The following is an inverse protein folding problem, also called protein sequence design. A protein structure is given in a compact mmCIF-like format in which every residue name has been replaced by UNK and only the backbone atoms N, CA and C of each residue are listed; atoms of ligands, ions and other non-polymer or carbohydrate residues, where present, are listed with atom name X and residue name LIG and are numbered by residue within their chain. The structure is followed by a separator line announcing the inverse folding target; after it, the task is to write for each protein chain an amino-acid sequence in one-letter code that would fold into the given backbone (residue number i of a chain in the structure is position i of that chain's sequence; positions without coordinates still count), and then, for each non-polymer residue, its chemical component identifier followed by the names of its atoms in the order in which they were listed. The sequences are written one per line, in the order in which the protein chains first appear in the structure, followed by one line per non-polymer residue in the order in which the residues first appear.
data_IF_740977982708
#
_entry.id   IF_740977982708
#
_cell.length_a   1.000
_cell.length_b   1.000
_cell.length_c   1.000
_cell.angle_alpha   90.00
_cell.angle_beta   90.00
_cell.angle_gamma   90.00
#
_symmetry.space_group_name_H-M   'P 1'
#
loop_
_entity.id
_entity.type
_entity.pdbx_description
1 polymer ?
#
# COMPACT_ATOMS: atom_id res chain seq x y z
N UNK A 1 27.70 46.20 0.41
CA UNK A 1 26.61 45.64 -0.10
C UNK A 1 26.70 44.59 -1.38
N UNK A 2 27.70 43.77 -1.52
CA UNK A 2 28.53 42.57 -1.82
C UNK A 2 27.84 41.03 -1.62
N UNK A 3 28.07 41.03 -0.05
CA UNK A 3 28.10 39.89 0.77
C UNK A 3 26.38 39.37 0.58
N UNK A 4 25.14 40.15 0.70
CA UNK A 4 24.15 39.86 0.73
C UNK A 4 23.56 39.14 -1.25
N UNK A 5 24.43 40.13 -2.02
CA UNK A 5 24.25 39.08 -3.14
C UNK A 5 24.53 38.18 -3.87
N UNK A 6 25.59 37.65 -3.30
CA UNK A 6 26.19 36.25 -3.03
C UNK A 6 25.38 35.28 -2.49
N UNK A 7 24.77 35.44 -1.24
CA UNK A 7 24.01 34.47 -0.56
C UNK A 7 22.69 34.37 -1.21
N UNK A 8 22.32 34.97 -1.64
CA UNK A 8 20.65 35.41 -2.49
C UNK A 8 21.11 34.22 -4.36
N UNK A 9 22.07 34.65 -4.61
CA UNK A 9 22.43 33.64 -6.08
C UNK A 9 22.83 32.24 -5.63
N UNK A 10 23.67 32.06 -4.38
CA UNK A 10 23.61 30.28 -3.62
C UNK A 10 22.38 29.81 -3.25
N UNK A 11 21.63 30.43 -2.72
CA UNK A 11 20.26 30.06 -2.19
C UNK A 11 18.78 29.73 -4.03
N UNK A 12 19.61 30.58 -5.13
CA UNK A 12 18.64 30.42 -6.03
C UNK A 12 19.27 29.15 -7.35
N UNK A 13 20.63 29.16 -6.78
CA UNK A 13 21.50 28.03 -7.61
C UNK A 13 20.92 26.63 -7.36
N UNK A 14 20.90 26.72 -5.60
CA UNK A 14 20.72 25.00 -5.01
C UNK A 14 18.98 24.81 -5.26
N UNK A 15 18.43 25.53 -5.64
CA UNK A 15 16.52 25.48 -6.11
C UNK A 15 16.68 24.53 -7.16
N UNK A 16 16.98 25.14 -8.48
CA UNK A 16 17.29 24.32 -9.48
C UNK A 16 18.13 23.31 -9.82
N UNK A 17 19.24 23.03 -9.03
CA UNK A 17 19.51 21.71 -9.20
C UNK A 17 18.64 20.41 -8.54
N UNK A 18 17.62 21.01 -7.63
CA UNK A 18 16.83 19.73 -6.83
C UNK A 18 15.43 19.36 -7.58
N UNK A 19 14.98 20.45 -8.64
CA UNK A 19 14.05 20.18 -9.66
C UNK A 19 14.03 19.03 -10.79
N UNK A 20 14.80 17.83 -10.22
CA UNK A 20 14.89 16.69 -11.34
C UNK A 20 12.95 16.26 -11.40
N UNK A 21 12.59 16.45 -12.61
CA UNK A 21 11.17 16.11 -13.14
C UNK A 21 10.86 14.24 -13.10
N UNK A 22 10.67 13.93 -11.96
CA UNK A 22 9.54 12.92 -12.07
C UNK A 22 8.75 12.61 -12.97
N UNK A 23 9.55 11.67 -14.30
CA UNK A 23 8.58 11.27 -15.36
C UNK A 23 7.97 10.23 -14.84
N UNK A 24 6.49 10.25 -15.42
CA UNK A 24 5.70 9.06 -14.97
C UNK A 24 5.87 8.43 -16.12
N UNK A 25 5.95 6.61 -15.04
CA UNK A 25 6.32 5.26 -16.01
C UNK A 25 5.00 4.66 -16.01
N UNK A 26 4.51 4.88 -17.49
CA UNK A 26 3.60 3.38 -17.58
C UNK A 26 3.95 2.31 -17.40
N UNK A 27 3.23 1.42 -16.52
CA UNK A 27 3.50 0.21 -16.36
C UNK A 27 2.08 -0.15 -17.39
N UNK A 28 2.71 -1.27 -18.02
CA UNK A 28 1.21 -2.34 -18.33
C UNK A 28 1.20 -3.82 -17.76
N UNK A 29 0.36 -4.71 -17.66
CA UNK A 29 -0.14 -5.40 -16.91
C UNK A 29 -0.71 -6.18 -17.96
N UNK A 30 -0.85 -8.05 -18.33
CA UNK A 30 -1.26 -8.37 -18.74
C UNK A 30 -2.01 -9.82 -18.50
N UNK A 31 -2.86 -10.67 -18.07
CA UNK A 31 -3.49 -11.82 -17.71
C UNK A 31 -3.41 -12.43 -18.49
N UNK A 32 -3.51 -14.02 -18.36
CA UNK A 32 -3.43 -15.07 -19.09
C UNK A 32 -5.03 -15.56 -19.44
N UNK A 33 -6.03 -14.88 -18.57
CA UNK A 33 -7.39 -14.81 -18.69
C UNK A 33 -8.40 -13.13 -18.30
N UNK A 34 -9.63 -13.11 -18.63
CA UNK A 34 -9.68 -11.91 -18.34
C UNK A 34 -10.40 -12.51 -16.84
N UNK A 35 -10.59 -10.98 -16.37
CA UNK A 35 -11.25 -10.73 -14.73
C UNK A 35 -13.15 -11.62 -14.49
N UNK A 36 -12.68 -12.42 -13.52
CA UNK A 36 -14.11 -12.72 -13.20
C UNK A 36 -14.83 -12.09 -12.72
N UNK A 37 -14.36 -10.82 -11.53
CA UNK A 37 -14.68 -9.83 -10.92
C UNK A 37 -14.48 -9.15 -9.84
N UNK A 38 -14.67 -8.21 -9.26
CA UNK A 38 -14.11 -7.45 -8.14
C UNK A 38 -14.06 -7.76 -6.94
N UNK A 39 -15.82 -8.04 -6.92
CA UNK A 39 -16.18 -8.79 -5.64
C UNK A 39 -15.26 -9.67 -4.92
N UNK A 40 -14.04 -9.46 -3.88
CA UNK A 40 -13.72 -10.29 -2.89
C UNK A 40 -14.28 -11.80 -2.63
N UNK A 41 -15.51 -12.08 -2.32
CA UNK A 41 -16.22 -13.00 -2.19
C UNK A 41 -16.94 -13.62 -2.89
N UNK A 42 -16.91 -13.53 -4.45
CA UNK A 42 -17.77 -13.99 -5.27
C UNK A 42 -16.74 -15.41 -6.29
N UNK A 43 -15.34 -14.79 -5.73
CA UNK A 43 -14.63 -15.79 -7.31
C UNK A 43 -13.35 -16.38 -6.33
N UNK A 44 -12.42 -17.26 -6.96
CA UNK A 44 -10.98 -17.75 -6.33
C UNK A 44 -10.20 -18.36 -7.71
N UNK A 45 -9.85 -17.26 -8.03
CA UNK A 45 -9.43 -17.60 -9.32
C UNK A 45 -7.74 -16.49 -9.21
N UNK A 46 -6.86 -17.28 -9.85
CA UNK A 46 -5.42 -16.50 -9.97
C UNK A 46 -5.75 -14.94 -9.91
N UNK A 47 -5.50 -15.12 -11.71
CA UNK A 47 -5.50 -13.43 -12.14
C UNK A 47 -6.42 -12.61 -11.23
N UNK A 48 -7.42 -13.20 -10.98
CA UNK A 48 -8.40 -12.34 -10.27
C UNK A 48 -7.76 -12.15 -8.91
N UNK A 49 -7.30 -12.91 -8.69
CA UNK A 49 -7.13 -12.43 -7.03
C UNK A 49 -5.31 -11.74 -7.20
N UNK A 50 -4.65 -12.16 -8.04
CA UNK A 50 -3.93 -11.09 -8.16
C UNK A 50 -4.15 -9.67 -9.05
N UNK A 51 -5.19 -9.28 -9.47
CA UNK A 51 -5.74 -8.05 -9.57
C UNK A 51 -6.37 -7.76 -8.47
N UNK A 52 -7.22 -8.32 -7.28
CA UNK A 52 -7.62 -7.92 -6.11
C UNK A 52 -7.14 -7.50 -5.47
N UNK A 53 -5.50 -7.89 -5.31
CA UNK A 53 -4.46 -7.33 -4.65
C UNK A 53 -3.85 -6.45 -4.50
N UNK A 54 -4.19 -5.86 -5.63
CA UNK A 54 -4.19 -4.43 -5.72
C UNK A 54 -5.16 -3.43 -5.63
N UNK A 55 -5.62 -3.83 -4.84
CA UNK A 55 -7.37 -3.02 -4.37
C UNK A 55 -7.70 -3.22 -2.77
N UNK A 56 -7.21 -4.10 -2.46
CA UNK A 56 -7.89 -4.64 -1.20
C UNK A 56 -6.68 -5.76 -0.49
N UNK A 57 -6.09 -4.67 0.95
CA UNK A 57 -5.52 -5.58 1.58
C UNK A 57 -6.08 -6.25 2.71
N UNK A 58 -5.14 -7.75 2.82
CA UNK A 58 -5.66 -8.41 3.84
C UNK A 58 -5.13 -7.77 5.67
N UNK A 59 -5.51 -8.54 6.14
CA UNK A 59 -4.93 -8.69 7.87
C UNK A 59 -3.47 -8.76 7.68
N UNK A 60 -3.23 -10.13 6.89
CA UNK A 60 -1.99 -10.38 6.25
C UNK A 60 -1.83 -10.64 5.36
N UNK A 61 -0.24 -10.34 5.08
CA UNK A 61 0.21 -10.87 3.58
C UNK A 61 1.11 -12.07 2.94
N UNK A 62 0.91 -12.89 2.33
CA UNK A 62 1.99 -14.25 2.13
C UNK A 62 3.48 -13.67 0.96
N UNK A 63 4.88 -13.59 1.94
CA UNK A 63 5.37 -13.67 0.97
C UNK A 63 5.79 -14.78 -0.18
N UNK A 64 6.73 -14.46 -0.99
CA UNK A 64 7.27 -15.61 -2.06
C UNK A 64 7.37 -16.66 -1.20
N UNK A 65 7.94 -17.13 -0.17
CA UNK A 65 8.54 -18.18 0.41
C UNK A 65 7.16 -18.53 0.90
N UNK A 66 6.12 -18.08 1.21
CA UNK A 66 4.94 -18.61 1.57
C UNK A 66 4.52 -17.98 2.81
N UNK A 67 5.56 -17.54 3.98
CA UNK A 67 5.79 -17.39 5.06
C UNK A 67 4.39 -15.99 5.37
N UNK A 68 3.73 -15.82 6.54
CA UNK A 68 2.85 -14.86 6.75
C UNK A 68 3.82 -13.61 7.31
N UNK A 69 3.15 -12.20 6.36
CA UNK A 69 3.77 -11.23 7.54
C UNK A 69 2.63 -9.84 7.59
N UNK A 70 2.86 -9.12 8.37
CA UNK A 70 2.18 -7.80 8.58
C UNK A 70 1.81 -7.53 7.45
N UNK A 71 0.37 -6.76 7.73
CA UNK A 71 -0.36 -6.00 6.43
C UNK A 71 -1.28 -5.12 7.50
N UNK A 72 -2.44 -4.85 7.29
CA UNK A 72 -2.98 -4.04 8.05
C UNK A 72 -3.44 -4.74 9.57
N UNK A 73 -2.60 -5.88 10.05
CA UNK A 73 -2.72 -6.09 11.12
C UNK A 73 -1.15 -6.55 11.34
N UNK A 74 -0.76 -5.74 12.23
CA UNK A 74 1.17 -5.18 12.42
C UNK A 74 1.14 -6.76 13.35
N UNK A 75 0.36 -7.01 14.44
CA UNK A 75 1.05 -8.25 15.38
C UNK A 75 -0.17 -8.94 15.63
N UNK A 76 0.11 -10.18 15.32
CA UNK A 76 -0.97 -11.33 15.91
C UNK A 76 -0.56 -12.50 16.46
N UNK A 77 -1.19 -12.88 17.42
CA UNK A 77 -0.90 -14.20 18.81
C UNK A 77 -1.96 -14.89 18.68
N UNK A 78 -1.98 -16.09 18.78
CA UNK A 78 -2.45 -17.50 19.53
C UNK A 78 -2.78 -17.00 20.93
N UNK A 79 -4.21 -16.95 21.33
CA UNK A 79 -4.43 -16.62 22.79
C UNK A 79 -5.23 -18.17 23.15
N UNK A 80 -5.65 -19.11 22.80
CA UNK A 80 -6.18 -19.94 22.72
C UNK A 80 -6.27 -20.97 21.44
N UNK A 81 -6.31 -22.24 21.33
CA UNK A 81 -6.57 -23.26 20.33
C UNK A 81 -7.16 -22.58 19.13
N UNK A 82 -7.46 -21.75 19.30
CA UNK A 82 -9.13 -21.32 18.26
C UNK A 82 -8.87 -19.87 17.98
N UNK A 83 -8.22 -19.05 18.93
CA UNK A 83 -8.65 -17.50 18.86
C UNK A 83 -7.62 -17.08 19.50
N UNK A 84 -7.53 -16.06 18.05
CA UNK A 84 -6.29 -15.55 17.81
C UNK A 84 -6.89 -13.62 17.92
N UNK A 85 -5.65 -12.95 18.63
CA UNK A 85 -5.95 -11.82 18.58
C UNK A 85 -4.79 -10.85 17.53
N UNK A 86 -5.80 -9.99 16.89
CA UNK A 86 -4.83 -9.21 15.87
C UNK A 86 -4.59 -7.40 16.31
N UNK A 87 -3.48 -6.76 16.45
CA UNK A 87 -3.36 -5.37 16.47
C UNK A 87 -3.21 -4.83 15.24
N UNK A 88 -4.31 -4.31 15.48
CA UNK A 88 -4.40 -3.48 13.81
C UNK A 88 -3.86 -2.04 13.54
N UNK A 89 -3.64 -1.89 12.27
CA UNK A 89 -2.52 -1.11 11.55
C UNK A 89 -3.39 0.37 12.05
N UNK A 90 -2.62 1.72 12.76
CA UNK A 90 -3.63 2.51 12.96
C UNK A 90 -3.36 3.46 11.95
N UNK A 91 -4.47 4.88 11.86
CA UNK A 91 -4.56 5.69 10.48
C UNK A 91 -5.24 4.95 9.24
N UNK A 92 -5.41 3.54 9.08
CA UNK A 92 -5.40 3.40 7.45
C UNK A 92 -6.71 4.20 7.24
N UNK A 93 -7.21 4.29 6.02
CA UNK A 93 -8.14 4.83 5.69
C UNK A 93 -8.38 3.88 4.18
N UNK A 94 -10.07 4.11 3.84
CA UNK A 94 -10.52 3.42 2.27
C UNK A 94 -10.54 4.50 1.69
N UNK A 95 -10.28 4.42 0.58
CA UNK A 95 -10.09 5.80 -0.64
C UNK A 95 -10.89 6.60 -0.70
N UNK A 96 -12.02 6.51 0.10
CA UNK A 96 -13.18 7.42 0.41
C UNK A 96 -13.31 7.87 1.99
N UNK A 97 -11.92 8.17 2.26
CA UNK A 97 -11.68 8.63 3.26
C UNK A 97 -12.21 7.86 5.09
N UNK A 98 -12.71 6.94 5.14
CA UNK A 98 -13.48 6.34 5.91
C UNK A 98 -12.26 5.39 6.76
N UNK A 99 -12.37 5.79 8.18
CA UNK A 99 -11.80 5.24 9.17
C UNK A 99 -11.67 3.39 8.59
N UNK A 100 -10.66 2.69 8.76
CA UNK A 100 -10.77 1.07 8.73
C UNK A 100 -10.63 1.18 10.45
N UNK A 101 -11.43 0.11 11.09
CA UNK A 101 -11.89 -0.74 12.44
C UNK A 101 -12.00 -2.07 12.32
N UNK A 102 -11.95 -2.36 13.72
CA UNK A 102 -12.47 -3.52 13.68
C UNK A 102 -12.98 -4.60 13.09
N UNK A 103 -13.91 -3.91 12.92
CA UNK A 103 -15.49 -4.06 12.34
C UNK A 103 -15.90 -4.24 11.11
N UNK A 104 -14.35 -3.87 10.18
CA UNK A 104 -14.47 -4.00 8.81
C UNK A 104 -14.24 -5.17 8.24
N UNK A 105 -14.02 -5.98 9.55
CA UNK A 105 -12.81 -7.68 9.33
C UNK A 105 -14.49 -8.73 9.85
N UNK A 106 -15.25 -8.11 10.11
CA UNK A 106 -16.47 -8.78 10.73
C UNK A 106 -17.46 -9.96 9.69
#
# INVERSE_FOLDING_TARGET
MTLRLAVLGLAAGLTLALGSSVDAKTFRYATGSDLLGLDPHSNNEGPTNAMKGNLYEGLLHRKPDLSLQPSLATEWTQTAPDVWRFKLRQGVKFHQGQAFTADDVV
#
